data_IF_571018002393
#
_entry.id   IF_571018002393
#
_cell.length_a   1.000
_cell.length_b   1.000
_cell.length_c   1.000
_cell.angle_alpha   90.00
_cell.angle_beta   90.00
_cell.angle_gamma   90.00
#
_symmetry.space_group_name_H-M   'P 1'
#
loop_
_entity.id
_entity.type
_entity.pdbx_description
1 polymer ?
#
# COMPACT_ATOMS: atom_id res chain seq x y z
N UNK A 1 -11.34 -34.21 -1.81
CA UNK A 1 -11.91 -32.79 -1.18
C UNK A 1 -12.05 -32.04 -2.08
N UNK A 2 -13.61 -30.63 -2.13
CA UNK A 2 -13.16 -30.21 -2.91
C UNK A 2 -12.90 -28.76 -2.22
N UNK A 3 -12.42 -27.64 -2.96
CA UNK A 3 -11.88 -26.39 -2.55
C UNK A 3 -13.31 -25.68 -2.69
N UNK A 4 -13.81 -24.89 -1.57
CA UNK A 4 -14.25 -24.30 -1.06
C UNK A 4 -14.34 -22.62 -1.67
N UNK A 5 -13.59 -22.34 -1.36
CA UNK A 5 -12.89 -21.09 -1.47
C UNK A 5 -11.70 -20.72 -2.00
N UNK A 6 -11.78 -19.31 -2.57
CA UNK A 6 -10.15 -18.94 -3.43
C UNK A 6 -10.13 -17.23 -3.00
N UNK A 7 -9.02 -16.94 -2.26
CA UNK A 7 -8.99 -15.73 -1.92
C UNK A 7 -7.70 -15.53 -3.17
N UNK A 8 -7.98 -14.48 -3.90
CA UNK A 8 -6.87 -13.62 -4.67
C UNK A 8 -6.66 -12.36 -4.22
N UNK A 9 -5.23 -11.63 -3.97
CA UNK A 9 -4.41 -10.82 -3.18
C UNK A 9 -3.98 -10.14 -4.42
N UNK A 10 -4.56 -8.97 -4.75
CA UNK A 10 -3.87 -7.96 -5.81
C UNK A 10 -2.53 -7.47 -5.09
N UNK A 11 -1.19 -7.60 -6.07
CA UNK A 11 -0.34 -6.65 -5.18
C UNK A 11 0.68 -6.45 -6.04
N UNK A 12 1.51 -5.26 -6.06
CA UNK A 12 2.69 -5.09 -7.04
C UNK A 12 4.21 -5.99 -5.97
N UNK A 13 4.68 -6.36 -6.85
CA UNK A 13 5.97 -6.90 -6.24
C UNK A 13 6.97 -5.59 -5.81
N UNK A 14 7.74 -5.53 -4.55
CA UNK A 14 8.79 -4.60 -4.42
C UNK A 14 10.40 -4.97 -4.62
N UNK A 15 11.02 -5.09 -5.68
CA UNK A 15 12.25 -4.79 -5.59
C UNK A 15 13.05 -4.02 -6.24
N UNK A 16 13.68 -3.07 -5.12
CA UNK A 16 14.22 -1.94 -5.41
C UNK A 16 15.84 -2.21 -5.59
N UNK A 17 15.71 -1.56 -7.13
CA UNK A 17 16.77 -1.76 -7.94
C UNK A 17 17.38 -2.57 -8.33
N UNK A 18 16.78 -3.83 -8.36
CA UNK A 18 17.10 -5.22 -9.11
C UNK A 18 16.81 -4.96 -10.47
N UNK A 19 15.18 -4.68 -10.59
CA UNK A 19 14.55 -5.52 -12.37
C UNK A 19 15.16 -3.96 -12.67
N UNK A 20 14.65 -2.33 -11.81
CA UNK A 20 15.17 -1.48 -13.03
C UNK A 20 16.49 -0.30 -11.84
N UNK A 21 16.14 1.13 -12.64
CA UNK A 21 17.40 2.11 -11.71
C UNK A 21 16.04 2.61 -10.14
N UNK A 22 16.35 2.33 -9.10
CA UNK A 22 15.91 2.50 -7.84
C UNK A 22 14.49 3.55 -8.11
N UNK A 23 15.42 4.99 -8.53
CA UNK A 23 14.38 6.08 -8.88
C UNK A 23 12.99 5.20 -9.81
N UNK A 24 13.67 5.14 -10.58
CA UNK A 24 12.25 4.13 -11.33
C UNK A 24 11.10 3.45 -10.98
N UNK A 25 11.91 2.39 -9.84
CA UNK A 25 11.16 1.53 -9.17
C UNK A 25 10.24 2.17 -8.07
N UNK A 26 10.93 3.28 -8.04
CA UNK A 26 10.02 4.13 -6.70
C UNK A 26 8.91 4.64 -7.34
N UNK A 27 8.88 5.75 -8.59
CA UNK A 27 8.12 6.06 -9.54
C UNK A 27 6.94 5.32 -9.45
N UNK A 28 7.29 3.82 -10.08
CA UNK A 28 6.57 2.42 -10.59
C UNK A 28 5.64 2.60 -9.04
N UNK A 29 6.03 2.09 -7.91
CA UNK A 29 5.19 1.95 -7.16
C UNK A 29 4.25 2.58 -6.31
N UNK A 30 4.97 3.99 -6.35
CA UNK A 30 3.71 5.19 -6.03
C UNK A 30 2.62 5.23 -7.25
N UNK A 31 3.31 5.21 -8.54
CA UNK A 31 2.14 5.04 -9.85
C UNK A 31 0.89 4.39 -9.38
N UNK A 32 1.63 2.99 -9.05
CA UNK A 32 0.52 1.50 -9.03
C UNK A 32 -0.37 1.68 -8.18
N UNK A 33 -0.34 2.36 -6.80
CA UNK A 33 -1.00 2.82 -5.84
C UNK A 33 -2.09 3.74 -6.42
N UNK A 34 -1.67 4.74 -6.87
CA UNK A 34 -2.43 6.06 -7.10
C UNK A 34 -2.93 5.63 -8.37
N UNK A 35 -2.76 4.80 -9.58
CA UNK A 35 -3.81 3.79 -10.15
C UNK A 35 -5.09 2.93 -9.65
N UNK A 36 -4.61 1.98 -8.33
CA UNK A 36 -5.53 1.26 -7.99
C UNK A 36 -6.55 2.43 -7.32
N UNK A 37 -6.48 3.45 -6.72
CA UNK A 37 -7.46 4.24 -5.91
C UNK A 37 -7.94 4.72 -7.07
N UNK A 38 -7.56 5.52 -8.18
CA UNK A 38 -8.29 6.08 -9.19
C UNK A 38 -9.34 5.09 -9.82
N UNK A 39 -8.67 4.15 -9.95
CA UNK A 39 -9.59 3.50 -10.41
C UNK A 39 -10.46 2.47 -9.71
N UNK A 40 -10.56 2.47 -8.63
CA UNK A 40 -11.31 2.19 -7.17
C UNK A 40 -12.64 3.62 -7.65
N UNK A 41 -11.65 5.06 -7.21
CA UNK A 41 -12.77 5.78 -6.95
C UNK A 41 -13.94 5.98 -8.15
N UNK A 42 -13.61 6.00 -9.55
CA UNK A 42 -14.11 5.76 -10.72
C UNK A 42 -15.04 4.31 -10.67
N UNK A 43 -14.72 3.34 -10.03
CA UNK A 43 -15.90 2.59 -10.06
C UNK A 43 -16.95 2.73 -8.85
N UNK A 44 -16.38 3.42 -8.02
CA UNK A 44 -17.75 3.76 -6.88
C UNK A 44 -18.71 4.97 -7.29
N UNK A 45 -17.99 5.87 -8.12
CA UNK A 45 -18.67 7.09 -8.77
C UNK A 45 -19.56 6.56 -10.03
N UNK A 46 -18.96 5.66 -10.51
CA UNK A 46 -20.07 4.91 -11.75
C UNK A 46 -20.91 4.08 -11.18
N UNK A 47 -20.64 3.53 -10.02
CA UNK A 47 -21.76 2.04 -9.57
C UNK A 47 -20.99 0.66 -9.88
N UNK A 48 -19.91 0.79 -11.20
CA UNK A 48 -19.62 -0.45 -11.53
C UNK A 48 -18.71 -1.55 -10.64
N UNK A 49 -18.06 -2.70 -11.48
CA UNK A 49 -17.51 -3.77 -10.26
C UNK A 49 -16.24 -3.30 -9.60
N UNK A 50 -15.77 -2.26 -10.29
CA UNK A 50 -14.40 -1.67 -9.90
C UNK A 50 -14.25 -0.63 -8.79
N UNK A 51 -15.54 -0.59 -7.70
CA UNK A 51 -15.61 -0.25 -6.66
C UNK A 51 -15.41 -1.33 -5.34
N UNK A 52 -15.35 -2.38 -6.39
CA UNK A 52 -14.76 -3.54 -5.86
C UNK A 52 -13.76 -4.28 -5.53
N UNK A 53 -12.71 -3.35 -6.49
CA UNK A 53 -11.43 -3.66 -6.90
C UNK A 53 -10.59 -3.97 -4.91
N UNK A 54 -9.87 -5.03 -5.19
CA UNK A 54 -9.20 -4.95 -3.66
C UNK A 54 -7.57 -4.70 -4.20
N UNK A 55 -6.58 -4.08 -3.25
CA UNK A 55 -5.30 -3.65 -4.10
C UNK A 55 -4.50 -3.89 -2.20
N UNK A 56 -3.40 -4.62 -2.32
CA UNK A 56 -2.44 -4.75 -1.41
C UNK A 56 -1.23 -3.92 -1.52
N UNK A 57 -0.88 -3.20 -0.51
CA UNK A 57 0.57 -2.31 -0.16
C UNK A 57 1.28 -3.42 -0.02
N UNK A 58 1.85 -4.37 -0.75
CA UNK A 58 3.08 -5.32 0.06
C UNK A 58 3.85 -4.93 1.01
N UNK A 59 4.49 -3.38 1.12
CA UNK A 59 5.36 -3.41 1.93
C UNK A 59 4.36 -1.84 1.97
N UNK A 60 5.00 -1.05 3.57
CA UNK A 60 5.33 0.33 3.56
C UNK A 60 6.12 1.18 2.80
N UNK A 61 6.98 0.90 2.66
CA UNK A 61 7.83 1.85 1.73
C UNK A 61 7.27 1.93 0.40
N UNK A 62 6.06 1.42 -0.38
CA UNK A 62 5.66 2.16 -1.07
C UNK A 62 4.63 2.95 -0.97
N UNK A 63 4.23 2.42 0.54
CA UNK A 63 3.23 3.47 0.40
C UNK A 63 4.11 5.14 1.41
N UNK A 64 4.72 4.59 1.75
CA UNK A 64 5.75 5.74 2.06
C UNK A 64 6.05 6.84 0.95
N UNK A 65 6.46 6.19 -0.42
CA UNK A 65 6.67 6.90 -1.05
C UNK A 65 5.95 7.51 -2.10
N UNK A 66 4.59 6.95 -1.88
CA UNK A 66 3.33 7.44 -2.67
C UNK A 66 2.79 8.81 -1.75
N UNK A 67 3.24 8.58 -0.30
CA UNK A 67 2.77 9.75 0.83
C UNK A 67 3.56 11.33 0.60
N UNK A 68 5.13 10.79 0.44
CA UNK A 68 6.17 11.83 0.19
C UNK A 68 5.83 12.57 -1.07
N UNK A 69 4.97 12.04 -2.26
CA UNK A 69 4.36 12.39 -3.62
C UNK A 69 3.09 12.90 -4.23
N UNK A 70 1.91 12.29 -3.30
CA UNK A 70 0.94 12.73 -3.11
C UNK A 70 0.24 13.86 -2.95
N UNK A 71 -0.06 14.40 -3.82
CA UNK A 71 -1.29 15.63 -3.37
C UNK A 71 -2.28 15.92 -2.34
N UNK A 72 -2.53 16.57 -1.47
CA UNK A 72 -3.40 16.01 -0.07
C UNK A 72 -4.57 15.45 -0.11
N UNK A 73 -5.63 16.01 -1.40
CA UNK A 73 -6.76 15.05 -1.86
C UNK A 73 -6.41 13.72 -1.88
N UNK A 74 -4.93 13.32 -2.69
CA UNK A 74 -4.77 11.60 -2.85
C UNK A 74 -4.70 10.85 -1.83
N UNK A 75 -3.82 11.08 -0.93
CA UNK A 75 -3.76 10.92 0.63
C UNK A 75 -5.19 10.84 1.58
N UNK A 76 -5.77 11.62 1.46
CA UNK A 76 -7.28 11.89 2.19
C UNK A 76 -7.76 10.64 1.17
N UNK A 77 -8.02 10.30 -0.06
CA UNK A 77 -8.78 9.51 -0.90
C UNK A 77 -8.21 7.97 -0.64
N UNK A 78 -6.46 7.71 -0.20
CA UNK A 78 -6.01 6.79 0.05
C UNK A 78 -6.37 6.37 1.00
N UNK A 79 -6.55 7.12 2.16
CA UNK A 79 -6.72 6.42 3.09
C UNK A 79 -8.61 6.12 3.58
N UNK A 80 -9.49 6.98 2.91
CA UNK A 80 -10.71 6.51 2.84
C UNK A 80 -10.69 5.16 2.36
N UNK A 81 -9.83 4.43 1.44
CA UNK A 81 -10.19 3.74 0.64
C UNK A 81 -9.38 1.86 1.36
N UNK A 82 -8.73 2.49 2.50
CA UNK A 82 -7.96 1.68 3.30
C UNK A 82 -9.09 1.56 4.48
N UNK A 83 -9.74 2.13 5.32
CA UNK A 83 -10.87 2.60 5.74
C UNK A 83 -11.62 1.81 5.35
N UNK A 84 -12.42 1.81 4.52
CA UNK A 84 -13.61 0.88 3.37
C UNK A 84 -12.65 -0.60 2.99
N UNK A 85 -11.81 -0.49 3.54
CA UNK A 85 -11.43 -2.44 3.09
C UNK A 85 -10.78 -2.59 1.53
N UNK A 86 -10.94 -1.60 0.74
CA UNK A 86 -10.59 -1.20 -0.62
C UNK A 86 -8.47 -1.42 -1.01
N UNK A 87 -7.98 -1.03 -0.11
CA UNK A 87 -6.74 -0.95 0.21
C UNK A 87 -6.31 -1.39 1.05
N UNK A 88 -5.36 -2.61 1.15
CA UNK A 88 -4.72 -3.56 2.46
C UNK A 88 -3.20 -2.51 2.58
N UNK A 89 -2.87 -2.54 3.85
CA UNK A 89 -1.54 -2.32 4.41
C UNK A 89 -0.85 -3.56 4.42
N UNK A 90 0.59 -3.38 4.39
CA UNK A 90 1.45 -4.11 5.13
C UNK A 90 2.02 -3.68 6.42
N UNK A 91 2.33 -3.99 7.52
CA UNK A 91 2.87 -3.43 8.46
C UNK A 91 5.06 -3.88 8.14
N UNK A 92 4.86 -4.88 7.25
CA UNK A 92 6.30 -4.87 6.95
C UNK A 92 7.36 -3.50 6.01
N UNK A 93 8.01 -2.94 6.30
CA UNK A 93 8.62 -1.97 5.84
C UNK A 93 9.01 -2.07 4.51
N UNK A 94 10.09 -3.09 4.48
CA UNK A 94 10.28 -3.31 3.27
C UNK A 94 10.80 -5.19 3.37
N UNK A 95 10.52 -5.77 2.13
CA UNK A 95 10.94 -7.31 2.56
C UNK A 95 12.96 -7.20 2.90
N UNK A 96 13.29 -7.24 4.01
CA UNK A 96 14.25 -7.24 4.22
C UNK A 96 15.16 -8.60 4.90
N UNK A 97 16.16 -8.90 4.92
CA UNK A 97 16.68 -9.90 6.00
C UNK A 97 17.27 -9.34 7.28
N UNK A 98 17.55 -10.39 8.32
CA UNK A 98 17.43 -10.28 9.36
C UNK A 98 19.00 -8.82 10.14
N UNK A 99 19.78 -9.29 8.67
CA UNK A 99 21.09 -8.12 8.45
C UNK A 99 20.67 -6.68 8.66
N UNK A 100 19.49 -5.99 8.58
CA UNK A 100 18.84 -4.95 8.51
C UNK A 100 19.19 -3.94 10.05
N UNK A 101 19.31 -2.83 9.68
CA UNK A 101 19.51 -2.30 10.91
C UNK A 101 18.37 -1.72 11.45
N UNK A 102 18.22 -2.09 12.79
CA UNK A 102 16.97 -2.33 13.32
C UNK A 102 17.14 -0.82 14.16
N UNK A 103 17.74 -0.25 14.64
CA UNK A 103 17.45 1.20 15.26
C UNK A 103 16.51 1.75 14.04
N UNK A 104 16.99 1.82 12.91
CA UNK A 104 16.25 2.18 11.53
C UNK A 104 14.92 1.89 11.58
N UNK A 105 15.13 0.40 11.65
CA UNK A 105 13.27 -0.30 11.12
C UNK A 105 12.82 0.19 12.79
N UNK A 106 12.60 0.19 13.88
CA UNK A 106 12.16 0.65 14.82
C UNK A 106 11.36 2.10 14.18
N UNK A 107 12.22 3.21 14.12
CA UNK A 107 12.12 4.27 13.57
C UNK A 107 10.89 4.14 12.55
N UNK A 108 11.23 3.34 11.28
CA UNK A 108 10.13 3.29 10.33
C UNK A 108 8.98 2.90 10.52
N UNK A 109 8.92 1.74 11.39
CA UNK A 109 7.84 0.98 12.28
C UNK A 109 7.09 2.13 13.00
N UNK A 110 7.87 3.19 13.69
CA UNK A 110 7.23 3.92 14.58
C UNK A 110 6.39 5.02 14.11
N UNK A 111 7.45 5.32 12.86
CA UNK A 111 6.19 6.76 12.01
C UNK A 111 5.25 6.07 11.56
N UNK A 112 5.06 4.92 11.07
CA UNK A 112 4.04 4.12 9.96
C UNK A 112 3.18 4.31 10.87
N UNK A 113 3.40 3.54 12.26
CA UNK A 113 2.04 3.31 13.25
C UNK A 113 1.55 4.80 13.56
N UNK A 114 2.31 6.16 13.52
CA UNK A 114 1.76 7.44 13.89
C UNK A 114 0.81 7.80 12.60
N UNK A 115 1.46 7.71 11.76
CA UNK A 115 0.58 8.44 10.23
C UNK A 115 -0.26 7.10 10.10
N UNK A 116 -0.76 6.06 10.54
CA UNK A 116 -1.66 5.21 10.11
C UNK A 116 -2.66 5.59 11.75
N UNK A 117 -2.42 6.09 12.74
CA UNK A 117 -3.23 6.63 13.94
C UNK A 117 -3.44 8.01 13.39
N UNK A 118 -3.12 8.91 13.08
CA UNK A 118 -2.83 10.06 12.39
C UNK A 118 -4.52 10.39 11.31
N UNK A 119 -4.23 9.49 10.61
CA UNK A 119 -5.28 8.96 9.62
C UNK A 119 -6.63 8.06 9.90
N UNK A 120 -6.70 8.03 11.60
CA UNK A 120 -7.97 6.81 12.08
C UNK A 120 -7.44 5.64 11.13
N UNK A 121 -6.31 4.66 10.64
CA UNK A 121 -6.42 3.80 10.27
C UNK A 121 -5.56 2.60 11.87
N UNK A 122 -6.06 1.30 11.81
CA UNK A 122 -5.95 0.51 12.70
C UNK A 122 -4.83 -0.69 11.59
N UNK A 123 -3.21 -0.73 11.93
CA UNK A 123 -2.95 -1.99 11.04
C UNK A 123 -3.21 -3.37 11.78
N UNK A 124 -3.55 -3.96 11.15
CA UNK A 124 -3.80 -5.64 11.51
C UNK A 124 -2.49 -6.58 11.08
N UNK A 125 -1.75 -6.30 10.48
CA UNK A 125 -1.48 -7.42 9.95
C UNK A 125 0.27 -7.28 9.77
N UNK A 126 1.10 -7.78 10.04
CA UNK A 126 2.72 -7.69 9.98
C UNK A 126 3.33 -9.03 9.23
#
# INVERSE_FOLDING_TARGET
MAIKEVYIVHHSHTDVGYTDLQEQVIYNQAHNIRTAVALIKEGIEKGDCRKDLKWNCETWYCVEQFLKTAAPVEKVDFFDLVKRGNIGLSATYLNFNDLADCGYLDQKTADMVDICRENGVELKTA
#
